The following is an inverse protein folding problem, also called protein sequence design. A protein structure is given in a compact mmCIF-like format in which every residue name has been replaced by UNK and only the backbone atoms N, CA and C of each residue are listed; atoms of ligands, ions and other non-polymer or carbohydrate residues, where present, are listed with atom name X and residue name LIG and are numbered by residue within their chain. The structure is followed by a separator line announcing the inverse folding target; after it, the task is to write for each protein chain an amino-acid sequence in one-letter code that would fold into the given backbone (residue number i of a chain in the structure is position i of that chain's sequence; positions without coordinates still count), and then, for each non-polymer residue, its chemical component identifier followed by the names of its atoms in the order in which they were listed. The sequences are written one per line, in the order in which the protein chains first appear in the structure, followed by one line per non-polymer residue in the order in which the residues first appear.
data_IF_928149573108
#
_entry.id   IF_928149573108
#
_cell.length_a   1.000
_cell.length_b   1.000
_cell.length_c   1.000
_cell.angle_alpha   90.00
_cell.angle_beta   90.00
_cell.angle_gamma   90.00
#
_symmetry.space_group_name_H-M   'P 1'
#
loop_
_entity.id
_entity.type
_entity.pdbx_description
1 polymer ?
#
# COMPACT_ATOMS: atom_id res chain seq x y z
N UNK A 1 -28.53 12.01 6.67
CA UNK A 1 -29.13 11.85 8.20
C UNK A 1 -28.18 11.05 8.59
N UNK A 2 -27.20 11.74 9.42
CA UNK A 2 -26.81 10.74 10.84
C UNK A 2 -27.11 11.29 12.00
N UNK A 3 -28.23 9.68 12.69
CA UNK A 3 -28.66 9.75 13.47
C UNK A 3 -27.10 9.61 14.75
N UNK A 4 -27.06 10.58 15.23
CA UNK A 4 -26.22 10.60 16.59
C UNK A 4 -26.31 9.94 18.02
N UNK A 5 -26.61 8.57 17.90
CA UNK A 5 -26.46 7.82 18.77
C UNK A 5 -25.42 6.45 18.87
N UNK A 6 -24.53 6.22 17.82
CA UNK A 6 -23.37 5.32 17.97
C UNK A 6 -22.13 6.23 17.70
N UNK A 7 -21.50 6.05 18.12
CA UNK A 7 -19.76 6.77 17.87
C UNK A 7 -19.71 6.09 16.82
N UNK A 8 -19.22 6.84 16.16
CA UNK A 8 -18.71 6.69 14.52
C UNK A 8 -17.46 5.52 14.44
N UNK A 9 -18.08 4.04 14.49
CA UNK A 9 -17.30 2.91 14.30
C UNK A 9 -16.42 3.32 13.38
N UNK A 10 -14.95 2.79 13.09
CA UNK A 10 -14.81 2.81 11.70
C UNK A 10 -14.83 1.41 11.05
N UNK A 11 -15.02 1.55 9.95
CA UNK A 11 -14.93 0.10 9.23
C UNK A 11 -14.01 -0.56 9.39
N UNK A 12 -13.10 -0.20 9.22
CA UNK A 12 -11.26 -1.02 9.33
C UNK A 12 -11.54 -1.70 10.57
N UNK A 13 -11.51 -0.75 12.15
CA UNK A 13 -11.54 -1.55 13.19
C UNK A 13 -12.40 -2.62 13.20
N UNK A 14 -13.83 -3.02 12.94
CA UNK A 14 -14.50 -3.85 13.02
C UNK A 14 -14.06 -4.50 12.42
N UNK A 15 -13.51 -4.66 11.00
CA UNK A 15 -13.41 -6.02 10.26
C UNK A 15 -11.98 -6.60 10.56
N UNK A 16 -11.21 -5.67 11.51
CA UNK A 16 -9.70 -6.16 11.55
C UNK A 16 -10.28 -7.05 13.05
N UNK A 17 -10.97 -6.87 14.02
CA UNK A 17 -11.13 -7.33 15.14
C UNK A 17 -11.91 -8.42 15.29
N UNK A 18 -12.98 -8.77 13.82
CA UNK A 18 -13.93 -9.72 13.58
C UNK A 18 -12.49 -11.01 13.04
N UNK A 19 -11.92 -10.66 12.08
CA UNK A 19 -10.73 -11.41 11.31
C UNK A 19 -9.68 -11.71 12.28
N UNK A 20 -9.74 -11.03 13.85
CA UNK A 20 -8.44 -11.32 14.58
C UNK A 20 -9.18 -12.62 15.49
N UNK A 21 -10.37 -12.69 15.66
CA UNK A 21 -10.96 -13.54 16.42
C UNK A 21 -10.95 -15.05 15.69
N UNK A 22 -11.06 -14.95 14.10
CA UNK A 22 -11.34 -16.27 13.47
C UNK A 22 -9.57 -16.60 13.18
N UNK A 23 -8.65 -15.93 13.13
CA UNK A 23 -6.87 -16.04 13.02
C UNK A 23 -6.37 -16.33 14.59
N UNK A 24 -7.10 -16.47 15.55
CA UNK A 24 -6.95 -16.63 16.95
C UNK A 24 -7.47 -18.20 16.80
N UNK A 25 -8.33 -18.57 16.31
CA UNK A 25 -8.87 -19.58 16.25
C UNK A 25 -8.14 -20.97 15.78
N UNK A 26 -7.32 -20.30 14.16
CA UNK A 26 -6.66 -21.12 13.62
C UNK A 26 -5.41 -21.31 14.27
N UNK A 27 -4.81 -20.48 15.01
CA UNK A 27 -3.50 -21.08 16.20
C UNK A 27 -3.51 -22.24 16.43
N UNK A 28 -2.94 -23.46 16.59
CA UNK A 28 -3.00 -24.76 17.13
C UNK A 28 -2.49 -25.03 18.35
N UNK A 29 -1.13 -23.90 18.87
CA UNK A 29 -1.09 -23.79 20.45
C UNK A 29 -1.70 -23.19 21.12
N UNK A 30 -2.15 -23.23 21.81
CA UNK A 30 -3.09 -22.34 22.43
C UNK A 30 -2.18 -20.95 23.35
N UNK A 31 -0.77 -21.35 24.01
CA UNK A 31 0.34 -20.79 24.19
C UNK A 31 0.40 -19.63 23.35
N UNK A 32 0.74 -20.03 22.07
CA UNK A 32 0.96 -18.75 21.07
C UNK A 32 -0.21 -17.73 20.83
N UNK A 33 -1.40 -18.63 20.85
CA UNK A 33 -2.69 -18.15 20.96
C UNK A 33 -2.90 -17.00 21.71
N UNK A 34 -2.35 -17.46 23.17
CA UNK A 34 -2.56 -16.32 24.29
C UNK A 34 -1.90 -15.15 24.12
N UNK A 35 -0.27 -15.50 23.58
CA UNK A 35 0.14 -14.84 23.33
C UNK A 35 0.28 -13.85 22.16
N UNK A 36 0.22 -14.13 21.23
CA UNK A 36 -0.83 -13.52 20.15
C UNK A 36 -1.85 -12.27 20.16
N UNK A 37 -2.89 -12.75 21.49
CA UNK A 37 -4.08 -12.14 21.97
C UNK A 37 -3.64 -10.69 22.75
N UNK A 38 -2.50 -11.10 23.61
CA UNK A 38 -1.79 -10.41 24.26
C UNK A 38 -1.46 -9.37 23.86
N UNK A 39 -0.83 -9.34 22.80
CA UNK A 39 0.01 -8.24 21.52
C UNK A 39 -1.00 -7.84 21.15
N UNK A 40 -2.26 -8.29 20.53
CA UNK A 40 -2.75 -7.49 20.09
C UNK A 40 -4.13 -6.94 20.51
N UNK A 41 -4.32 -6.98 21.64
CA UNK A 41 -4.84 -6.43 22.43
C UNK A 41 -4.11 -5.30 23.06
N UNK A 42 -2.89 -5.26 23.34
CA UNK A 42 -1.96 -3.74 24.02
C UNK A 42 -1.40 -2.89 23.28
N UNK A 43 -1.07 -3.75 22.12
CA UNK A 43 -0.39 -2.73 20.93
C UNK A 43 -0.98 -2.51 19.78
N UNK A 44 -1.75 -3.17 19.45
CA UNK A 44 -1.78 -3.62 18.25
C UNK A 44 -3.02 -2.61 17.97
N UNK A 45 -4.72 -2.89 18.80
CA UNK A 45 -5.71 -2.56 18.96
C UNK A 45 -6.12 -1.36 19.40
N UNK A 46 -5.15 -0.39 20.06
CA UNK A 46 -5.14 0.53 20.63
C UNK A 46 -4.36 1.65 19.47
N UNK A 47 -3.52 1.60 18.92
CA UNK A 47 -2.77 2.22 18.09
C UNK A 47 -4.03 1.90 16.76
N UNK A 48 -4.37 1.24 16.14
CA UNK A 48 -5.23 1.31 15.19
C UNK A 48 -6.50 1.92 15.42
N UNK A 49 -7.63 1.82 17.05
CA UNK A 49 -8.66 2.63 17.35
C UNK A 49 -7.78 4.09 17.62
N UNK A 50 -6.73 4.72 17.94
CA UNK A 50 -6.25 6.01 18.40
C UNK A 50 -6.14 6.66 16.46
N UNK A 51 -5.64 6.24 15.63
CA UNK A 51 -5.53 6.17 14.98
C UNK A 51 -6.97 6.43 13.70
N UNK A 52 -8.14 5.60 14.19
CA UNK A 52 -9.39 6.06 13.47
C UNK A 52 -9.94 7.01 14.05
N UNK A 53 -9.96 7.30 15.39
CA UNK A 53 -10.43 8.82 16.20
C UNK A 53 -9.69 10.30 15.36
N UNK A 54 -8.57 10.16 14.36
CA UNK A 54 -7.95 11.74 13.91
C UNK A 54 -8.59 11.16 12.86
N UNK A 55 -8.55 10.07 11.70
CA UNK A 55 -8.67 9.84 10.41
C UNK A 55 -9.63 8.59 10.15
N UNK A 56 -10.33 8.46 9.21
CA UNK A 56 -10.72 6.96 8.92
C UNK A 56 -9.53 6.08 8.17
N UNK A 57 -9.88 4.83 8.65
CA UNK A 57 -8.77 4.23 8.56
C UNK A 57 -8.41 3.39 7.73
N UNK A 58 -7.48 3.76 6.79
CA UNK A 58 -7.19 3.07 4.73
C UNK A 58 -7.76 1.50 4.74
N UNK A 59 -7.45 0.78 3.87
CA UNK A 59 -7.53 -0.93 3.73
C UNK A 59 -6.23 -1.07 3.56
N UNK A 60 -5.10 -0.61 3.86
CA UNK A 60 -3.93 -0.79 3.40
C UNK A 60 -3.27 -0.50 4.93
N UNK A 61 -3.54 0.56 5.93
CA UNK A 61 -3.25 0.27 7.44
C UNK A 61 -3.92 -0.75 8.09
N UNK A 62 -5.11 -1.17 7.98
CA UNK A 62 -5.57 -2.22 8.29
C UNK A 62 -5.01 -3.73 7.78
N UNK A 63 -4.93 -3.81 6.68
CA UNK A 63 -3.62 -5.13 5.99
C UNK A 63 -2.46 -5.03 6.73
N UNK A 64 -1.78 -3.98 6.77
CA UNK A 64 -0.14 -3.71 7.46
C UNK A 64 -0.52 -4.21 8.88
N UNK A 65 -1.64 -4.16 9.41
CA UNK A 65 -1.85 -4.08 11.14
C UNK A 65 -2.00 -5.84 11.49
N UNK A 66 -3.00 -6.54 10.23
CA UNK A 66 -3.04 -7.79 10.10
C UNK A 66 -1.95 -8.52 9.85
N UNK A 67 -1.00 -7.95 8.76
CA UNK A 67 0.38 -8.55 8.79
C UNK A 67 1.61 -8.48 9.97
N UNK A 68 1.26 -7.68 10.37
CA UNK A 68 1.95 -7.75 11.89
C UNK A 68 1.72 -8.73 12.95
N UNK A 69 0.63 -9.10 12.98
CA UNK A 69 -0.20 -10.43 13.59
C UNK A 69 0.34 -11.36 12.74
N UNK A 70 0.33 -11.70 11.79
CA UNK A 70 0.05 -12.75 11.00
C UNK A 70 2.10 -12.89 11.37
N UNK A 71 2.81 -12.21 11.09
CA UNK A 71 3.85 -12.65 11.09
C UNK A 71 4.48 -12.84 12.83
N UNK A 72 3.88 -12.35 13.44
CA UNK A 72 4.26 -13.17 14.91
C UNK A 72 3.73 -14.02 15.39
N UNK A 73 2.53 -14.91 14.48
CA UNK A 73 2.49 -15.41 14.66
C UNK A 73 3.03 -17.03 14.23
N UNK A 74 3.66 -16.02 12.63
CA UNK A 74 4.70 -17.02 11.99
C UNK A 74 5.77 -17.69 12.77
N UNK A 75 6.40 -16.49 13.53
CA UNK A 75 7.86 -16.82 14.31
C UNK A 75 7.22 -17.52 15.43
N UNK A 76 6.31 -17.28 16.01
CA UNK A 76 6.30 -18.28 16.98
C UNK A 76 5.76 -19.82 17.00
N UNK A 77 5.43 -20.24 15.81
CA UNK A 77 5.25 -21.34 14.89
C UNK A 77 6.85 -21.85 14.80
N UNK A 78 7.63 -20.95 13.60
CA UNK A 78 8.88 -21.25 13.45
C UNK A 78 9.70 -21.35 14.71
N UNK A 79 9.70 -20.77 15.81
CA UNK A 79 9.99 -21.19 17.09
C UNK A 79 9.56 -22.11 17.86
N UNK A 80 8.67 -22.63 17.40
CA UNK A 80 8.31 -24.20 18.29
C UNK A 80 8.45 -25.43 17.07
N UNK A 81 8.89 -25.13 15.58
CA UNK A 81 9.30 -26.33 15.18
C UNK A 81 11.26 -26.64 15.08
N UNK A 82 11.17 -25.78 15.61
CA UNK A 82 13.00 -25.72 16.18
C UNK A 82 13.26 -26.12 17.85
N UNK A 83 11.75 -26.51 18.48
CA UNK A 83 11.94 -26.99 19.68
C UNK A 83 12.57 -25.68 20.63
N UNK A 84 12.33 -24.58 19.99
CA UNK A 84 12.64 -22.94 20.71
C UNK A 84 10.86 -22.20 21.25
N UNK A 85 11.18 -21.61 22.68
CA UNK A 85 10.42 -20.85 23.52
C UNK A 85 10.58 -19.45 23.35
N UNK A 86 9.48 -18.39 23.26
CA UNK A 86 10.12 -17.43 23.27
C UNK A 86 11.05 -17.02 24.60
N UNK A 87 10.85 -17.84 25.89
CA UNK A 87 11.37 -17.20 26.94
C UNK A 87 13.24 -18.10 26.81
N UNK A 88 13.47 -18.64 25.91
CA UNK A 88 14.95 -19.28 25.42
C UNK A 88 15.25 -18.84 23.81
N UNK A 89 14.62 -18.09 23.25
CA UNK A 89 14.83 -17.03 22.17
C UNK A 89 15.84 -15.91 23.11
N UNK A 90 17.09 -15.52 22.66
CA UNK A 90 18.01 -14.82 22.97
C UNK A 90 19.07 -14.56 20.86
N UNK A 91 19.59 -13.87 21.62
CA UNK A 91 19.98 -13.12 20.23
C UNK A 91 19.59 -14.15 19.04
N UNK A 92 20.59 -15.43 18.54
CA UNK A 92 21.03 -16.27 18.19
C UNK A 92 19.52 -16.17 17.66
N UNK A 93 18.40 -16.49 17.93
CA UNK A 93 17.33 -16.83 17.87
C UNK A 93 16.73 -15.42 16.57
N UNK A 94 17.17 -14.51 16.98
CA UNK A 94 16.48 -13.51 16.38
C UNK A 94 17.31 -13.39 14.82
N UNK A 95 18.58 -13.71 15.07
CA UNK A 95 19.73 -13.80 14.26
C UNK A 95 19.20 -15.04 13.14
N UNK A 96 18.75 -15.74 13.58
CA UNK A 96 18.52 -16.88 12.99
C UNK A 96 17.35 -17.06 12.11
N UNK A 97 16.26 -16.17 12.47
CA UNK A 97 15.21 -15.63 11.60
C UNK A 97 15.43 -14.17 11.28
N UNK A 98 16.21 -13.52 11.37
CA UNK A 98 16.74 -12.66 10.26
C UNK A 98 17.61 -13.41 9.10
N UNK A 99 18.03 -13.99 8.96
CA UNK A 99 18.31 -14.66 7.91
C UNK A 99 18.00 -15.68 7.32
N UNK A 100 16.90 -16.08 7.51
CA UNK A 100 16.03 -17.51 6.56
C UNK A 100 14.89 -16.56 6.10
N UNK A 101 14.46 -15.16 7.13
CA UNK A 101 13.77 -14.28 6.31
C UNK A 101 14.19 -13.17 5.28
N UNK A 102 13.07 -13.08 4.59
CA UNK A 102 12.98 -12.06 3.98
C UNK A 102 12.96 -10.19 4.29
N UNK A 103 13.36 -9.37 4.06
CA UNK A 103 13.24 -7.77 4.57
C UNK A 103 11.46 -7.61 4.98
N UNK A 104 10.60 -8.02 4.19
CA UNK A 104 9.13 -7.96 4.63
C UNK A 104 8.98 -8.39 5.95
N UNK A 105 9.09 -9.92 5.91
CA UNK A 105 8.86 -10.42 7.31
C UNK A 105 9.88 -10.02 8.71
N UNK A 106 11.25 -9.48 8.38
CA UNK A 106 11.93 -9.16 9.15
C UNK A 106 11.71 -7.88 9.43
N UNK A 107 11.24 -7.02 8.60
CA UNK A 107 10.37 -5.51 9.28
C UNK A 107 9.18 -5.67 9.89
N UNK A 108 8.25 -6.25 9.18
CA UNK A 108 6.93 -6.14 10.21
C UNK A 108 6.51 -7.03 11.25
N UNK A 109 7.76 -7.78 11.31
CA UNK A 109 7.22 -8.40 12.97
C UNK A 109 8.66 -7.70 13.94
N UNK A 110 9.22 -6.54 13.95
CA UNK A 110 10.15 -5.47 14.44
C UNK A 110 8.76 -5.33 15.94
N UNK A 111 7.91 -5.11 15.67
CA UNK A 111 6.98 -4.12 16.39
C UNK A 111 6.81 -5.51 17.91
N UNK A 112 6.63 -6.81 16.97
CA UNK A 112 6.00 -7.93 18.16
C UNK A 112 7.30 -8.20 18.70
N UNK A 113 8.83 -7.94 18.19
CA UNK A 113 10.05 -8.63 19.35
C UNK A 113 10.30 -7.26 20.04
N UNK A 114 10.13 -6.16 19.81
CA UNK A 114 10.21 -4.87 20.66
C UNK A 114 9.26 -5.39 22.22
N UNK A 115 8.24 -4.73 21.53
CA UNK A 115 7.23 -5.64 22.72
C UNK A 115 7.50 -6.69 23.61
N UNK A 116 7.94 -7.79 22.89
CA UNK A 116 8.22 -9.16 23.62
C UNK A 116 9.53 -8.78 24.62
N UNK A 117 10.51 -8.07 24.18
CA UNK A 117 11.51 -7.55 24.77
C UNK A 117 10.74 -6.24 26.07
N UNK A 118 10.10 -5.73 25.43
CA UNK A 118 10.08 -4.92 26.43
C UNK A 118 9.12 -5.53 27.70
N UNK A 119 7.81 -6.67 27.42
CA UNK A 119 7.32 -7.29 28.45
C UNK A 119 7.99 -8.61 29.13
N UNK A 120 9.02 -8.37 28.78
CA UNK A 120 10.25 -9.37 29.51
C UNK A 120 10.23 -10.80 28.83
N UNK A 121 9.52 -11.05 27.75
CA UNK A 121 8.88 -12.62 27.53
C UNK A 121 10.27 -13.26 26.68
N UNK A 122 11.31 -12.77 26.70
CA UNK A 122 12.48 -13.12 25.40
C UNK A 122 13.51 -12.93 26.15
N UNK A 123 15.07 -13.30 26.07
CA UNK A 123 16.18 -12.89 26.83
C UNK A 123 16.39 -11.80 26.31
N UNK A 124 17.39 -11.20 26.43
CA UNK A 124 17.79 -9.66 25.83
C UNK A 124 18.51 -10.17 24.65
N UNK A 125 18.11 -9.10 23.34
CA UNK A 125 18.81 -8.86 22.36
C UNK A 125 18.91 -7.66 21.68
N UNK A 126 19.64 -7.54 20.66
CA UNK A 126 19.62 -5.96 19.78
C UNK A 126 19.14 -6.69 18.19
N UNK A 127 18.38 -5.70 18.29
CA UNK A 127 17.59 -5.74 16.54
C UNK A 127 18.43 -4.73 15.52
N UNK A 128 18.96 -5.11 14.75
CA UNK A 128 19.68 -4.08 13.68
C UNK A 128 18.73 -2.85 13.25
N UNK A 129 18.96 -1.69 12.51
CA UNK A 129 18.25 -0.46 12.49
C UNK A 129 17.26 -1.07 11.35
N UNK A 130 16.03 -0.08 11.34
CA UNK A 130 15.64 -0.71 9.79
C UNK A 130 16.25 0.23 8.83
N UNK A 131 16.32 -0.63 7.83
CA UNK A 131 17.22 0.48 6.46
C UNK A 131 16.49 0.11 5.83
N UNK A 132 16.46 1.40 5.53
CA UNK A 132 15.15 2.31 4.67
C UNK A 132 15.56 2.51 3.25
N UNK A 133 15.75 1.40 2.54
CA UNK A 133 16.49 1.55 1.31
C UNK A 133 15.43 2.21 0.33
N UNK A 134 16.31 3.47 0.17
CA UNK A 134 15.47 4.64 -0.78
C UNK A 134 16.05 4.15 -2.58
N UNK A 135 15.10 3.80 -3.48
CA UNK A 135 15.48 3.48 -4.36
C UNK A 135 16.92 4.03 -4.89
N UNK A 136 17.68 3.76 -5.72
CA UNK A 136 18.63 4.69 -6.52
C UNK A 136 17.63 5.37 -7.51
N UNK A 137 17.87 6.65 -7.50
CA UNK A 137 16.88 7.78 -8.93
C UNK A 137 17.68 6.94 -9.68
N UNK A 138 16.59 6.99 -10.67
CA UNK A 138 16.94 6.63 -12.08
C UNK A 138 17.95 7.78 -12.71
N UNK A 139 18.56 7.13 -13.69
CA UNK A 139 19.57 7.87 -14.44
C UNK A 139 18.87 8.94 -15.30
N UNK A 140 19.52 10.25 -15.54
CA UNK A 140 18.63 10.85 -16.37
C UNK A 140 18.37 10.48 -18.05
N UNK A 141 19.62 9.97 -18.48
CA UNK A 141 19.18 9.23 -19.71
C UNK A 141 18.16 8.17 -20.24
N UNK A 142 18.44 7.21 -19.07
CA UNK A 142 16.61 6.05 -18.65
C UNK A 142 15.98 6.75 -18.77
N UNK A 143 15.67 7.79 -17.52
CA UNK A 143 14.42 8.20 -17.92
C UNK A 143 13.82 8.65 -19.71
N UNK A 144 14.72 9.77 -19.84
CA UNK A 144 14.45 10.49 -21.24
C UNK A 144 14.49 9.45 -22.21
N UNK A 145 14.85 8.50 -22.57
CA UNK A 145 14.67 7.17 -23.05
C UNK A 145 13.09 5.99 -22.92
N UNK A 146 13.10 6.47 -21.44
CA UNK A 146 11.29 5.75 -21.34
C UNK A 146 10.62 6.63 -21.57
N UNK A 147 10.73 7.86 -21.29
CA UNK A 147 9.72 9.14 -22.18
C UNK A 147 9.27 8.97 -23.57
N UNK A 148 10.63 9.01 -24.04
CA UNK A 148 10.39 8.76 -25.51
C UNK A 148 9.69 7.44 -26.03
N UNK A 149 9.62 6.42 -25.32
CA UNK A 149 9.74 5.26 -25.57
C UNK A 149 7.81 5.21 -25.09
N UNK A 150 7.39 5.50 -23.95
CA UNK A 150 5.72 5.79 -23.26
C UNK A 150 4.95 6.97 -24.35
N UNK A 151 5.70 7.88 -24.85
CA UNK A 151 5.32 9.01 -25.71
C UNK A 151 5.03 8.37 -27.56
N UNK A 152 6.10 7.55 -27.78
CA UNK A 152 6.23 6.79 -29.31
C UNK A 152 5.62 5.41 -29.64
N UNK A 153 5.75 4.83 -28.83
CA UNK A 153 5.60 2.87 -28.66
C UNK A 153 4.21 2.56 -28.53
N UNK A 154 3.62 2.24 -29.93
CA UNK A 154 1.91 1.90 -29.54
C UNK A 154 2.07 0.42 -29.61
N UNK A 155 3.21 -0.34 -29.21
CA UNK A 155 2.96 -1.64 -28.61
C UNK A 155 2.36 -1.52 -27.26
N UNK A 156 3.06 -0.36 -26.42
CA UNK A 156 2.57 -0.30 -24.63
C UNK A 156 1.01 0.01 -24.85
N UNK A 157 0.33 -0.53 -23.89
CA UNK A 157 -0.88 0.00 -23.73
C UNK A 157 -1.24 1.51 -23.35
N UNK A 158 -2.42 2.12 -24.29
CA UNK A 158 -2.57 3.34 -24.18
C UNK A 158 -2.36 4.00 -22.67
N UNK A 159 -3.38 3.27 -21.47
CA UNK A 159 -3.56 3.82 -20.36
C UNK A 159 -2.38 4.01 -19.63
N UNK A 160 -0.56 2.83 -19.75
CA UNK A 160 0.09 2.96 -19.12
C UNK A 160 1.37 4.11 -19.83
N UNK A 161 0.82 3.68 -20.98
CA UNK A 161 2.25 5.31 -21.66
C UNK A 161 1.56 6.48 -21.62
N UNK A 162 -0.03 7.36 -20.90
CA UNK A 162 -0.49 8.12 -20.58
C UNK A 162 0.43 8.11 -18.59
N UNK A 163 -0.28 7.47 -18.22
CA UNK A 163 -0.03 7.09 -16.22
C UNK A 163 1.46 7.56 -16.31
N UNK A 164 2.61 6.52 -16.92
CA UNK A 164 4.14 6.59 -16.83
C UNK A 164 4.49 7.98 -17.35
N UNK A 165 4.14 8.38 -18.93
CA UNK A 165 4.33 10.03 -18.90
C UNK A 165 4.47 11.24 -17.70
N UNK A 166 3.14 10.76 -17.33
CA UNK A 166 2.54 11.93 -16.09
C UNK A 166 3.49 11.41 -14.65
N UNK A 167 3.74 10.21 -14.87
CA UNK A 167 4.71 9.95 -13.24
C UNK A 167 6.06 10.70 -13.55
N UNK A 168 6.85 10.22 -15.03
CA UNK A 168 7.95 10.62 -15.54
C UNK A 168 8.49 12.55 -15.32
N UNK A 169 7.54 12.91 -16.45
CA UNK A 169 7.54 14.15 -16.55
C UNK A 169 7.25 14.94 -15.06
N UNK A 170 6.14 14.88 -14.48
CA UNK A 170 5.71 16.11 -13.40
C UNK A 170 6.31 14.71 -11.96
N UNK A 171 6.94 14.00 -12.00
CA UNK A 171 7.18 13.51 -10.65
C UNK A 171 6.60 13.25 -9.53
N UNK A 172 4.68 12.60 -10.51
CA UNK A 172 3.80 12.29 -9.39
C UNK A 172 3.59 11.05 -9.04
N UNK A 173 3.29 10.61 -7.48
CA UNK A 173 3.59 9.17 -7.50
C UNK A 173 2.29 8.71 -7.97
N UNK A 174 2.39 7.30 -8.36
CA UNK A 174 1.38 6.61 -8.61
C UNK A 174 -0.19 7.04 -8.19
N UNK A 175 -0.64 6.60 -6.69
CA UNK A 175 -1.30 7.10 -6.08
C UNK A 175 -1.55 8.09 -5.64
N UNK A 176 -1.45 9.56 -6.60
CA UNK A 176 -2.07 10.44 -6.86
C UNK A 176 -2.40 10.51 -8.47
N UNK A 177 -1.79 10.12 -9.42
CA UNK A 177 -1.96 9.94 -11.04
C UNK A 177 -3.26 9.14 -11.02
N UNK A 178 -3.58 8.18 -10.05
CA UNK A 178 -4.81 7.36 -10.26
C UNK A 178 -6.00 8.21 -10.02
N UNK A 179 -6.10 8.85 -8.83
CA UNK A 179 -6.73 10.06 -8.29
C UNK A 179 -6.97 11.31 -8.92
N UNK A 180 -6.78 11.54 -10.65
CA UNK A 180 -6.66 12.80 -11.14
C UNK A 180 -8.01 12.53 -12.01
N UNK A 181 -8.76 13.84 -11.90
CA UNK A 181 -10.33 13.69 -12.55
C UNK A 181 -10.42 14.43 -14.00
N UNK A 182 -11.34 14.15 -14.95
CA UNK A 182 -11.00 14.69 -15.82
C UNK A 182 -11.35 16.49 -15.98
N UNK A 183 -11.60 17.19 -14.55
CA UNK A 183 -11.90 18.05 -14.31
C UNK A 183 -10.36 18.63 -13.64
N UNK A 184 -9.75 17.95 -13.68
CA UNK A 184 -8.26 18.57 -13.39
C UNK A 184 -7.28 18.51 -15.10
N UNK A 185 -7.97 18.47 -16.16
CA UNK A 185 -7.60 18.76 -17.22
C UNK A 185 -8.34 19.61 -17.97
N UNK A 186 -7.39 21.11 -17.96
CA UNK A 186 -8.06 22.54 -18.64
C UNK A 186 -7.27 22.31 -20.17
N UNK A 187 -7.96 23.59 -21.22
CA UNK A 187 -7.78 23.90 -22.16
C UNK A 187 -7.88 25.67 -21.74
N UNK A 188 -6.44 25.97 -21.65
CA UNK A 188 -6.78 27.32 -21.84
C UNK A 188 -5.06 28.15 -22.97
N UNK A 189 -5.85 29.21 -23.37
CA UNK A 189 -4.82 29.82 -24.24
C UNK A 189 -4.30 28.86 -25.18
N UNK A 190 -5.28 27.91 -25.59
CA UNK A 190 -4.39 26.90 -26.92
C UNK A 190 -3.11 25.90 -26.24
N UNK A 191 -3.02 25.97 -24.88
CA UNK A 191 -2.38 24.62 -24.34
C UNK A 191 -2.64 23.88 -23.71
N UNK A 192 -3.06 22.79 -23.04
CA UNK A 192 -3.95 21.98 -22.36
C UNK A 192 -2.74 21.83 -21.18
N UNK A 193 -3.42 21.94 -20.02
CA UNK A 193 -3.21 22.21 -18.59
C UNK A 193 -3.69 20.90 -17.59
N UNK A 194 -2.67 20.62 -16.66
CA UNK A 194 -2.98 19.32 -15.55
C UNK A 194 -2.37 20.13 -13.93
N UNK A 195 -3.94 19.97 -13.92
CA UNK A 195 -3.61 20.49 -12.37
C UNK A 195 -2.87 19.78 -11.36
N UNK A 196 -1.40 19.30 -11.09
CA UNK A 196 -0.94 18.60 -10.08
C UNK A 196 -0.30 19.64 -9.12
N UNK A 197 -0.86 20.63 -9.35
CA UNK A 197 -0.82 21.81 -7.84
C UNK A 197 -1.32 23.76 -8.81
N UNK A 198 -1.43 24.51 -7.46
CA UNK A 198 -1.24 25.62 -8.00
C UNK A 198 -0.23 26.64 -8.42
N UNK A 199 0.42 26.71 -9.30
CA UNK A 199 -0.78 26.82 -10.41
C UNK A 199 -0.98 25.43 -11.30
N UNK A 200 -1.67 25.58 -12.26
CA UNK A 200 -1.67 24.35 -13.31
C UNK A 200 -0.65 23.99 -13.76
N UNK A 201 0.00 22.76 -14.51
CA UNK A 201 1.24 22.60 -15.00
C UNK A 201 0.76 22.07 -16.44
N UNK A 202 1.54 22.98 -17.56
CA UNK A 202 1.22 22.97 -19.07
C UNK A 202 1.79 20.94 -19.63
N UNK A 203 1.29 20.72 -20.47
CA UNK A 203 1.06 19.74 -21.21
C UNK A 203 1.95 19.76 -22.05
N UNK A 204 3.11 19.26 -22.34
CA UNK A 204 4.01 19.44 -23.26
C UNK A 204 3.04 18.16 -24.91
N UNK A 205 3.01 19.09 -26.29
CA UNK A 205 3.15 17.90 -26.87
C UNK A 205 3.94 16.80 -26.89
N UNK A 206 3.70 15.28 -27.30
CA UNK A 206 2.91 14.69 -27.73
C UNK A 206 1.97 13.82 -26.80
N UNK A 207 2.21 14.06 -25.30
CA UNK A 207 1.56 13.87 -24.34
C UNK A 207 0.09 14.55 -24.43
N UNK A 208 -0.34 15.72 -24.44
CA UNK A 208 -1.96 16.39 -24.93
C UNK A 208 -2.97 15.13 -25.28
N UNK A 209 -2.06 15.02 -26.84
CA UNK A 209 -2.71 14.36 -27.76
C UNK A 209 -3.25 12.83 -27.13
N UNK A 210 -2.05 12.11 -26.76
CA UNK A 210 -2.07 10.98 -26.08
C UNK A 210 -3.57 10.76 -24.85
N UNK A 211 -3.02 12.08 -24.03
CA UNK A 211 -4.10 11.80 -22.98
C UNK A 211 -5.60 12.40 -23.58
N UNK A 212 -5.85 13.25 -24.71
CA UNK A 212 -7.36 13.06 -24.79
C UNK A 212 -7.53 11.73 -25.84
N UNK A 213 -6.62 11.24 -26.39
CA UNK A 213 -6.96 9.57 -26.83
C UNK A 213 -7.38 8.74 -25.94
N UNK A 214 -6.50 8.93 -24.86
CA UNK A 214 -7.06 7.98 -23.27
C UNK A 214 -8.77 8.68 -22.67
N UNK A 215 -8.67 9.81 -22.99
CA UNK A 215 -9.84 10.35 -22.49
C UNK A 215 -11.16 9.96 -23.35
N UNK A 216 -11.30 9.93 -24.65
CA UNK A 216 -11.95 9.28 -25.79
C UNK A 216 -11.92 7.60 -25.53
N UNK A 217 -10.92 7.08 -24.94
CA UNK A 217 -11.27 5.50 -25.21
C UNK A 217 -11.15 4.90 -23.52
N UNK A 218 -11.42 5.33 -22.77
CA UNK A 218 -11.28 4.91 -21.46
C UNK A 218 -12.05 3.97 -20.79
N UNK A 219 -10.90 2.90 -20.65
CA UNK A 219 -11.23 1.43 -20.05
C UNK A 219 -12.87 1.83 -18.82
N UNK A 220 -13.20 0.65 -18.70
CA UNK A 220 -14.20 0.59 -17.51
C UNK A 220 -15.17 1.77 -17.36
N UNK A 221 -15.77 2.30 -18.52
CA UNK A 221 -16.70 3.04 -18.97
C UNK A 221 -18.17 2.56 -19.31
N UNK A 222 -18.48 0.91 -19.92
CA UNK A 222 -19.12 0.40 -20.41
C UNK A 222 -20.44 -0.34 -19.61
N UNK A 223 -20.26 0.02 -18.28
CA UNK A 223 -21.01 -0.31 -16.95
C UNK A 223 -21.84 0.39 -16.89
N UNK A 224 -23.49 0.43 -17.00
CA UNK A 224 -24.40 1.09 -16.47
C UNK A 224 -24.59 2.55 -15.38
N UNK A 225 -23.56 1.64 -14.29
CA UNK A 225 -23.24 2.64 -13.49
C UNK A 225 -21.97 3.64 -13.09
N UNK A 226 -21.26 3.82 -14.85
CA UNK A 226 -19.92 4.42 -14.70
C UNK A 226 -19.95 5.61 -15.80
N UNK A 227 -21.17 5.50 -16.61
CA UNK A 227 -21.29 6.48 -17.71
C UNK A 227 -20.66 7.91 -17.15
N UNK A 228 -21.05 8.60 -16.13
CA UNK A 228 -20.49 9.52 -15.38
C UNK A 228 -19.23 9.73 -14.78
N UNK A 229 -18.47 8.57 -14.50
CA UNK A 229 -17.46 8.75 -14.28
C UNK A 229 -16.12 10.15 -14.42
N UNK A 230 -16.01 10.48 -13.41
CA UNK A 230 -14.66 11.43 -13.59
C UNK A 230 -13.51 11.44 -13.63
N UNK A 231 -13.41 10.30 -12.86
CA UNK A 231 -11.21 9.55 -13.27
C UNK A 231 -11.51 9.83 -14.49
N UNK A 232 -10.10 10.14 -13.89
CA UNK A 232 -9.19 10.19 -15.20
C UNK A 232 -8.45 8.45 -15.57
N UNK A 233 -8.13 7.74 -14.59
CA UNK A 233 -8.09 6.33 -14.74
C UNK A 233 -8.89 5.91 -13.91
N UNK A 234 -10.70 5.04 -14.70
CA UNK A 234 -11.76 4.43 -13.61
C UNK A 234 -11.12 3.42 -13.39
N UNK A 235 -11.39 2.62 -11.97
CA UNK A 235 -11.25 1.13 -11.59
C UNK A 235 -12.74 0.44 -11.74
N UNK A 236 -12.34 -0.85 -11.72
CA UNK A 236 -13.54 -1.98 -11.93
C UNK A 236 -14.50 -1.69 -10.99
N UNK A 237 -14.52 -1.15 -10.17
CA UNK A 237 -15.74 -1.10 -9.23
C UNK A 237 -16.27 0.42 -9.66
N UNK A 238 -17.62 1.16 -9.80
CA UNK A 238 -18.08 2.25 -9.81
C UNK A 238 -17.67 3.26 -9.27
N UNK A 239 -17.16 4.18 -9.82
CA UNK A 239 -16.86 5.70 -8.71
C UNK A 239 -16.03 5.72 -8.15
N UNK A 240 -14.93 4.71 -8.13
CA UNK A 240 -13.46 4.48 -7.82
C UNK A 240 -12.27 4.74 -8.57
N UNK A 241 -11.28 5.47 -8.20
CA UNK A 241 -10.39 5.18 -9.23
C UNK A 241 -9.38 3.75 -9.22
N UNK A 242 -8.92 3.28 -10.45
CA UNK A 242 -7.44 2.31 -10.32
C UNK A 242 -7.03 2.14 -9.32
N UNK A 243 -6.68 0.72 -8.95
CA UNK A 243 -5.79 0.60 -8.07
C UNK A 243 -4.39 1.07 -8.04
N UNK A 244 -3.71 1.31 -7.71
CA UNK A 244 -2.05 2.23 -8.07
C UNK A 244 -1.33 0.92 -8.55
N UNK A 245 -1.49 0.25 -7.93
CA UNK A 245 -0.66 -1.52 -8.29
C UNK A 245 -1.01 -2.41 -9.50
N UNK A 246 -2.56 -2.24 -10.45
CA UNK A 246 -2.60 -2.29 -11.38
C UNK A 246 -2.19 -1.98 -12.07
N UNK A 247 -2.06 -0.38 -12.26
CA UNK A 247 -1.24 0.78 -12.95
C UNK A 247 0.33 0.37 -13.21
N UNK A 248 1.08 -0.08 -11.64
CA UNK A 248 1.97 -0.48 -12.14
C UNK A 248 2.61 -1.76 -12.24
N UNK A 249 1.34 -2.30 -12.34
CA UNK A 249 2.00 -4.17 -13.16
C UNK A 249 1.82 -4.17 -14.42
N UNK A 250 1.56 -2.54 -15.18
CA UNK A 250 1.68 -3.08 -16.51
C UNK A 250 2.44 -1.79 -17.15
N UNK A 251 3.44 -1.80 -16.02
CA UNK A 251 4.81 -0.83 -16.75
C UNK A 251 5.89 -2.08 -16.24
N UNK A 252 5.64 -2.91 -15.57
CA UNK A 252 6.67 -3.59 -15.38
C UNK A 252 6.53 -5.49 -15.85
N UNK A 253 6.14 -5.84 -16.55
CA UNK A 253 6.30 -6.69 -17.75
C UNK A 253 7.30 -6.02 -18.68
N UNK A 254 8.46 -6.41 -18.59
CA UNK A 254 9.67 -7.08 -19.62
C UNK A 254 10.80 -6.29 -18.84
N UNK A 255 10.76 -6.79 -17.62
CA UNK A 255 12.09 -7.27 -17.45
C UNK A 255 12.30 -8.52 -16.66
#
# INVERSE_FOLDING_TARGET
MTCGILPVIDKQVCSFERWFIEHLADIPDPGHAQIIRRYATWEVLPRLRTRAEKKPVTPAARRHVADQVKQATAFLGWLADRDHTLATCGQTGIDAWHAEHNQHARNTIRGFLLWCSASKLTRPFRLPPVQISRAAPMPQAERLELIGRLLTDPSLPLRARVAGSIVLLYAQPLSRVVRLTLDDITRAEQQTLLRLGEPPSPVPEPLAELLFRWIGSRDNMNTATNHACQWLFPGRRAGQPLHPDVLGRVSGRDQ
#
